data_IF_069967013545
#
_entry.id   IF_069967013545
#
_cell.length_a   1.000
_cell.length_b   1.000
_cell.length_c   1.000
_cell.angle_alpha   90.00
_cell.angle_beta   90.00
_cell.angle_gamma   90.00
#
_symmetry.space_group_name_H-M   'P 1'
#
loop_
_entity.id
_entity.type
_entity.pdbx_description
1 polymer ?
#
# COMPACT_ATOMS: atom_id res chain seq x y z
N UNK A 1 3.73 -1.16 -21.60
CA UNK A 1 3.01 -0.37 -20.87
C UNK A 1 2.04 -1.59 -20.28
N UNK A 2 2.91 -2.37 -19.94
CA UNK A 2 2.07 -3.59 -19.24
C UNK A 2 2.38 -3.59 -17.60
N UNK A 3 3.91 -3.03 -17.42
CA UNK A 3 4.63 -3.68 -16.20
C UNK A 3 3.65 -2.69 -14.86
N UNK A 4 3.87 -1.36 -15.47
CA UNK A 4 2.54 -0.58 -14.49
C UNK A 4 1.17 -0.73 -14.24
N UNK A 5 0.58 -1.90 -14.78
CA UNK A 5 -0.60 -2.67 -14.77
C UNK A 5 -0.61 -3.78 -13.45
N UNK A 6 0.82 -4.18 -12.72
CA UNK A 6 1.21 -5.00 -11.99
C UNK A 6 1.33 -4.59 -10.75
N UNK A 7 0.92 -3.20 -10.55
CA UNK A 7 1.00 -2.31 -9.35
C UNK A 7 -0.79 -2.99 -9.12
N UNK A 8 -0.64 -3.99 -8.17
CA UNK A 8 -1.70 -4.06 -7.15
C UNK A 8 -2.56 -3.14 -6.22
N UNK A 9 -3.32 -2.49 -7.44
CA UNK A 9 -4.49 -1.35 -6.89
C UNK A 9 -5.64 -2.40 -7.16
N UNK A 10 -6.24 -3.13 -5.75
CA UNK A 10 -7.13 -3.62 -5.77
C UNK A 10 -8.80 -2.88 -6.43
N UNK A 11 -9.16 -3.33 -6.96
CA UNK A 11 -10.11 -3.06 -7.32
C UNK A 11 -10.35 -3.06 -9.32
N UNK A 12 -9.18 -2.76 -9.70
CA UNK A 12 -9.28 -2.62 -11.35
C UNK A 12 -8.92 -3.80 -12.31
N UNK A 13 -7.51 -4.56 -11.59
CA UNK A 13 -7.41 -5.78 -12.65
C UNK A 13 -6.22 -6.18 -11.71
N UNK A 14 -5.36 -6.07 -10.88
CA UNK A 14 -3.93 -6.57 -9.86
C UNK A 14 -4.57 -7.82 -9.14
N UNK A 15 -5.91 -7.60 -7.98
CA UNK A 15 -6.48 -8.28 -7.42
C UNK A 15 -7.15 -9.67 -7.88
N UNK A 16 -7.08 -9.71 -9.16
CA UNK A 16 -7.49 -11.24 -9.61
C UNK A 16 -6.28 -11.69 -9.63
N UNK A 17 -5.52 -11.65 -10.10
CA UNK A 17 -3.93 -12.24 -10.29
C UNK A 17 -3.70 -12.85 -9.11
N UNK A 18 -3.56 -12.21 -7.81
CA UNK A 18 -3.22 -12.46 -6.45
C UNK A 18 -4.11 -13.52 -5.83
N UNK A 19 -5.37 -13.10 -6.51
CA UNK A 19 -6.43 -14.10 -5.75
C UNK A 19 -6.41 -15.53 -6.68
N UNK A 20 -6.42 -15.90 -8.00
CA UNK A 20 -6.28 -16.95 -8.65
C UNK A 20 -4.69 -17.43 -8.05
N UNK A 21 -3.43 -16.97 -8.11
CA UNK A 21 -2.53 -17.80 -7.04
C UNK A 21 -2.64 -18.01 -5.88
N UNK A 22 -3.23 -17.45 -5.63
CA UNK A 22 -3.46 -17.75 -4.00
C UNK A 22 -4.32 -18.62 -3.73
N UNK A 23 -5.40 -18.96 -4.60
CA UNK A 23 -6.16 -19.65 -4.61
C UNK A 23 -5.94 -20.90 -5.10
N UNK A 24 -5.26 -21.23 -5.87
CA UNK A 24 -4.34 -22.19 -6.75
C UNK A 24 -3.62 -23.05 -6.01
N UNK A 25 -2.83 -21.91 -4.61
CA UNK A 25 -1.85 -22.58 -3.69
C UNK A 25 -2.66 -23.27 -2.68
N UNK A 26 -3.49 -22.36 -1.95
CA UNK A 26 -4.32 -22.58 -0.97
C UNK A 26 -5.76 -23.45 -0.86
N UNK A 27 -6.10 -23.49 -2.34
CA UNK A 27 -7.77 -23.95 -2.47
C UNK A 27 -8.82 -23.56 -1.90
N UNK A 28 -8.70 -21.79 -1.47
CA UNK A 28 -9.62 -21.34 -0.70
C UNK A 28 -9.31 -19.81 -0.85
N UNK A 29 -10.64 -19.50 -1.17
CA UNK A 29 -11.11 -17.98 -1.61
C UNK A 29 -9.96 -17.08 -0.79
N UNK A 30 -9.78 -15.74 -0.88
CA UNK A 30 -8.49 -14.65 0.09
C UNK A 30 -9.67 -14.09 0.44
N UNK A 31 -10.09 -13.85 1.63
CA UNK A 31 -10.75 -13.23 2.27
C UNK A 31 -10.85 -11.48 1.73
N UNK A 32 -12.08 -11.33 1.00
CA UNK A 32 -11.69 -9.68 0.77
C UNK A 32 -11.44 -8.45 1.42
N UNK A 33 -11.95 -8.98 2.80
CA UNK A 33 -11.42 -8.39 3.95
C UNK A 33 -9.97 -8.48 4.04
N UNK A 34 -9.20 -9.64 3.97
CA UNK A 34 -7.82 -9.46 4.33
C UNK A 34 -7.03 -8.24 3.47
N UNK A 35 -7.24 -8.54 1.97
CA UNK A 35 -6.70 -7.21 1.27
C UNK A 35 -7.33 -5.70 1.43
N UNK A 36 -8.09 -6.08 2.21
CA UNK A 36 -8.81 -4.44 2.52
C UNK A 36 -8.28 -3.89 3.93
N UNK A 37 -8.36 -4.67 4.50
CA UNK A 37 -7.10 -4.57 6.01
C UNK A 37 -5.63 -4.28 5.53
N UNK A 38 -5.20 -5.09 4.88
CA UNK A 38 -3.38 -5.02 4.07
C UNK A 38 -3.51 -3.55 3.47
N UNK A 39 -4.07 -3.20 2.53
CA UNK A 39 -4.12 -1.67 2.00
C UNK A 39 -4.52 -1.02 2.93
N UNK A 40 -5.19 -0.70 3.70
CA UNK A 40 -5.08 0.27 4.57
C UNK A 40 -4.37 0.23 6.03
N UNK A 41 -3.78 -0.74 6.50
CA UNK A 41 -2.03 -1.04 7.14
C UNK A 41 -1.43 -0.06 6.28
N UNK A 42 -1.14 -0.35 5.05
CA UNK A 42 -0.29 -0.09 3.97
C UNK A 42 -0.06 1.39 4.13
N UNK A 43 -1.22 1.92 3.52
CA UNK A 43 -1.78 3.70 3.46
C UNK A 43 -1.73 4.30 5.11
N UNK A 44 -1.97 3.38 5.94
CA UNK A 44 -1.92 4.53 7.30
C UNK A 44 -0.38 4.46 7.52
N UNK A 45 0.41 3.25 7.79
CA UNK A 45 1.79 3.16 7.60
C UNK A 45 2.93 4.26 6.50
N UNK A 46 2.00 4.33 5.28
CA UNK A 46 2.53 4.93 4.45
C UNK A 46 2.97 6.77 4.89
N UNK A 47 0.98 6.89 5.16
CA UNK A 47 0.67 8.43 5.75
C UNK A 47 1.75 8.63 7.47
N UNK A 48 2.05 8.02 7.60
CA UNK A 48 2.59 8.12 9.39
C UNK A 48 4.63 8.13 8.84
N UNK A 49 5.00 7.40 8.02
CA UNK A 49 6.40 7.42 7.43
C UNK A 49 6.58 9.30 6.94
N UNK A 50 5.26 9.49 6.05
CA UNK A 50 5.25 10.85 5.52
C UNK A 50 5.17 12.26 6.49
N UNK A 51 3.78 11.86 7.50
CA UNK A 51 3.92 13.02 8.30
C UNK A 51 5.34 13.13 9.11
N UNK A 52 5.83 12.16 9.67
CA UNK A 52 7.19 11.87 10.37
C UNK A 52 8.30 12.65 9.22
N UNK A 53 8.80 12.62 8.24
CA UNK A 53 9.70 13.36 7.00
C UNK A 53 9.61 14.86 7.54
N UNK A 54 8.13 15.13 6.94
CA UNK A 54 7.52 15.99 6.76
C UNK A 54 7.52 17.14 8.07
N UNK A 55 7.33 16.29 8.79
CA UNK A 55 7.50 17.18 10.57
C UNK A 55 8.90 17.55 10.63
N UNK A 56 9.86 16.76 10.44
CA UNK A 56 11.20 16.75 10.92
C UNK A 56 11.61 17.65 10.01
N UNK A 57 11.22 17.61 8.50
CA UNK A 57 11.56 18.55 7.42
C UNK A 57 11.23 20.28 7.71
N UNK A 58 9.94 20.39 7.97
CA UNK A 58 9.27 22.00 8.78
C UNK A 58 10.11 22.03 9.79
N UNK A 59 10.31 21.00 11.15
CA UNK A 59 11.11 21.64 12.50
C UNK A 59 12.23 21.78 11.62
N UNK A 60 13.01 21.40 10.72
CA UNK A 60 14.33 21.70 10.62
C UNK A 60 14.27 23.28 9.34
N UNK A 61 13.35 23.36 8.77
CA UNK A 61 13.30 24.35 7.71
C UNK A 61 13.06 25.91 8.80
N UNK A 62 11.97 25.34 9.79
CA UNK A 62 11.55 26.49 10.75
C UNK A 62 13.03 27.08 11.29
N UNK A 63 13.87 26.21 12.15
CA UNK A 63 14.96 25.79 13.42
C UNK A 63 16.05 26.28 12.37
N UNK A 64 16.75 25.84 11.36
CA UNK A 64 17.91 26.22 10.51
C UNK A 64 17.39 27.34 9.86
N UNK A 65 16.96 28.50 10.05
CA UNK A 65 17.36 30.13 9.63
C UNK A 65 18.26 30.80 10.84
N UNK A 66 19.06 30.04 10.99
CA UNK A 66 20.49 31.21 12.03
C UNK A 66 21.53 30.57 10.91
#
# INVERSE_FOLDING_TARGET
MAFLNLLPIPGLDGGHVMFTLWEVITGKPVPQKVLENAQMIGVIFLLSLMALIFGNDIIKAITGNL
#
